data_IF_573609000653
#
_entry.id   IF_573609000653
#
_cell.length_a   1.000
_cell.length_b   1.000
_cell.length_c   1.000
_cell.angle_alpha   90.00
_cell.angle_beta   90.00
_cell.angle_gamma   90.00
#
_symmetry.space_group_name_H-M   'P 1'
#
loop_
_entity.id
_entity.type
_entity.pdbx_description
1 polymer ?
#
# COMPACT_ATOMS: atom_id res chain seq x y z
N UNK A 1 -26.18 -5.77 -7.21
CA UNK A 1 -25.87 -6.50 -7.95
C UNK A 1 -24.71 -6.37 -8.15
N UNK A 2 -23.61 -6.39 -7.77
CA UNK A 2 -22.48 -6.04 -8.35
C UNK A 2 -21.73 -7.16 -9.70
N UNK A 3 -21.65 -6.41 -10.37
CA UNK A 3 -21.22 -6.95 -11.90
C UNK A 3 -19.78 -6.89 -11.95
N UNK A 4 -19.02 -7.83 -11.71
CA UNK A 4 -17.94 -8.34 -12.05
C UNK A 4 -17.47 -8.38 -13.15
N UNK A 5 -17.22 -7.21 -14.16
CA UNK A 5 -17.05 -6.51 -15.15
C UNK A 5 -15.42 -7.63 -15.62
N UNK A 6 -15.18 -7.69 -16.42
CA UNK A 6 -14.08 -8.32 -16.84
C UNK A 6 -12.81 -8.16 -16.15
N UNK A 7 -11.84 -8.79 -15.13
CA UNK A 7 -10.76 -8.37 -14.46
C UNK A 7 -9.84 -7.77 -15.59
N UNK A 8 -9.41 -6.86 -15.81
CA UNK A 8 -8.48 -6.17 -16.81
C UNK A 8 -6.71 -6.55 -16.28
N UNK A 9 -6.09 -6.38 -17.41
CA UNK A 9 -4.48 -6.98 -17.03
C UNK A 9 -3.96 -6.47 -16.25
N UNK A 10 -4.10 -5.00 -15.91
CA UNK A 10 -3.86 -3.89 -14.45
C UNK A 10 -4.03 -4.56 -13.50
N UNK A 11 -5.64 -4.73 -13.40
CA UNK A 11 -6.36 -5.06 -12.33
C UNK A 11 -6.08 -6.56 -11.73
N UNK A 12 -5.45 -7.52 -12.50
CA UNK A 12 -4.75 -8.54 -12.12
C UNK A 12 -3.54 -8.42 -12.09
N UNK A 13 -2.96 -7.86 -12.46
CA UNK A 13 -1.23 -7.47 -11.85
C UNK A 13 -1.12 -6.68 -10.56
N UNK A 14 -1.59 -5.76 -10.24
CA UNK A 14 -1.81 -5.25 -8.88
C UNK A 14 -2.59 -6.15 -8.07
N UNK A 15 -4.15 -7.51 -8.12
CA UNK A 15 -4.22 -8.31 -7.04
C UNK A 15 -2.68 -9.68 -7.56
N UNK A 16 -2.27 -9.76 -7.89
CA UNK A 16 -1.39 -10.60 -8.12
C UNK A 16 -0.24 -10.40 -7.07
N UNK A 17 0.57 -9.08 -7.26
CA UNK A 17 1.83 -8.09 -7.01
C UNK A 17 1.19 -8.37 -5.67
N UNK A 18 0.16 -7.59 -5.15
CA UNK A 18 0.05 -6.78 -3.37
C UNK A 18 -0.79 -8.25 -2.86
N UNK A 19 -1.41 -9.65 -3.57
CA UNK A 19 -1.39 -10.57 -3.01
C UNK A 19 -0.71 -11.36 -2.41
N UNK A 20 0.83 -11.80 -3.38
CA UNK A 20 2.26 -12.15 -2.91
C UNK A 20 2.62 -11.17 -1.56
N UNK A 21 2.72 -9.93 -1.89
CA UNK A 21 2.93 -8.81 -1.06
C UNK A 21 2.38 -8.96 0.59
N UNK A 22 1.23 -9.27 0.82
CA UNK A 22 0.47 -9.76 1.67
C UNK A 22 0.60 -11.33 2.50
N UNK A 23 1.04 -12.26 1.63
CA UNK A 23 1.27 -13.78 1.86
C UNK A 23 3.35 -13.31 2.69
N UNK A 24 3.73 -12.95 1.94
CA UNK A 24 4.82 -12.20 2.26
C UNK A 24 4.93 -11.91 3.48
N UNK A 25 4.52 -10.99 4.14
CA UNK A 25 4.36 -10.04 5.06
C UNK A 25 3.85 -10.68 6.38
N UNK A 26 3.18 -11.41 5.77
CA UNK A 26 1.81 -12.69 6.86
C UNK A 26 3.10 -13.62 7.17
N UNK A 27 3.91 -14.32 6.78
CA UNK A 27 4.47 -15.31 6.89
C UNK A 27 5.87 -14.26 7.74
N UNK A 28 6.32 -13.32 7.52
CA UNK A 28 7.41 -12.45 8.28
C UNK A 28 6.73 -12.30 9.72
N UNK A 29 5.27 -11.94 9.84
CA UNK A 29 4.90 -11.33 10.96
C UNK A 29 5.00 -13.07 11.72
N UNK A 30 4.52 -14.07 11.20
CA UNK A 30 4.72 -15.38 11.79
C UNK A 30 5.68 -15.76 12.33
N UNK A 31 6.76 -15.60 11.55
CA UNK A 31 8.34 -15.89 11.81
C UNK A 31 9.25 -15.05 12.69
N UNK A 32 8.41 -13.95 13.19
CA UNK A 32 9.39 -12.75 13.68
C UNK A 32 8.55 -12.52 14.66
N UNK A 33 6.54 -12.65 14.89
CA UNK A 33 6.20 -12.20 16.37
C UNK A 33 6.16 -10.70 15.96
N UNK A 34 6.22 -9.69 14.97
CA UNK A 34 6.49 -8.32 14.80
C UNK A 34 5.24 -7.76 14.28
N UNK A 35 4.48 -7.18 15.21
CA UNK A 35 3.32 -6.22 14.83
C UNK A 35 3.45 -5.88 13.86
N UNK A 36 4.25 -4.77 13.05
CA UNK A 36 4.53 -4.12 11.69
C UNK A 36 4.10 -5.01 10.79
N UNK A 37 4.67 -6.64 10.64
CA UNK A 37 4.72 -6.87 9.50
C UNK A 37 3.05 -7.48 9.42
N UNK A 38 2.33 -7.87 10.09
CA UNK A 38 0.98 -7.97 10.40
C UNK A 38 0.01 -6.92 9.99
N UNK A 39 0.54 -5.33 10.18
CA UNK A 39 0.08 -4.03 9.70
C UNK A 39 0.35 -4.29 8.28
N UNK A 40 1.25 -4.46 7.83
CA UNK A 40 1.75 -4.24 5.97
C UNK A 40 1.24 -5.58 5.62
N UNK A 41 0.85 -6.71 6.05
CA UNK A 41 -0.17 -7.98 5.51
C UNK A 41 -1.32 -7.47 5.25
N UNK A 42 -2.02 -6.92 6.12
CA UNK A 42 -2.89 -6.21 5.41
C UNK A 42 -3.35 -5.25 5.00
N UNK A 43 -2.65 -4.28 4.85
CA UNK A 43 -2.35 -2.66 4.21
C UNK A 43 -2.21 -3.41 3.03
N UNK A 44 -1.57 -4.88 2.57
CA UNK A 44 -1.23 -4.89 0.88
C UNK A 44 -2.52 -5.94 0.86
N UNK A 45 -3.08 -6.61 1.70
CA UNK A 45 -4.15 -7.05 1.45
C UNK A 45 -5.32 -6.38 1.12
N UNK A 46 -5.56 -5.32 1.66
CA UNK A 46 -6.79 -4.05 1.66
C UNK A 46 -6.55 -3.63 -0.03
N UNK A 47 -5.18 -3.66 -0.43
CA UNK A 47 -4.70 -2.86 -1.78
C UNK A 47 -4.84 -4.09 -2.61
N UNK A 48 -4.62 -5.01 -2.75
CA UNK A 48 -5.31 -6.44 -3.48
C UNK A 48 -6.41 -6.54 -3.59
N UNK A 49 -7.54 -6.29 -3.08
CA UNK A 49 -8.45 -5.70 -2.94
C UNK A 49 -9.35 -4.86 -3.64
N UNK A 50 -8.69 -3.80 -3.64
CA UNK A 50 -8.94 -2.51 -4.05
C UNK A 50 -8.54 -2.08 -5.38
N UNK A 51 -7.39 -2.85 -6.02
CA UNK A 51 -6.93 -3.12 -7.25
C UNK A 51 -7.95 -4.08 -8.30
N UNK A 52 -9.08 -4.59 -7.57
CA UNK A 52 -10.09 -5.63 -7.85
C UNK A 52 -11.36 -4.66 -8.02
N UNK A 53 -11.86 -4.31 -6.78
CA UNK A 53 -12.95 -3.87 -6.55
C UNK A 53 -13.15 -2.12 -7.39
N UNK A 54 -11.98 -1.39 -7.36
CA UNK A 54 -11.89 -0.56 -8.19
C UNK A 54 -12.76 1.01 -7.03
N UNK A 55 -12.43 0.62 -5.61
CA UNK A 55 -13.33 1.90 -4.76
C UNK A 55 -12.93 3.14 -5.24
N UNK A 56 -11.59 3.49 -5.50
CA UNK A 56 -10.86 4.79 -6.11
C UNK A 56 -12.13 5.48 -7.22
N UNK A 57 -12.09 4.06 -7.78
CA UNK A 57 -12.71 5.08 -8.86
C UNK A 57 -14.34 5.39 -8.99
N UNK A 58 -15.17 4.38 -7.83
CA UNK A 58 -16.07 4.69 -7.60
C UNK A 58 -16.39 5.83 -6.84
N UNK A 59 -15.10 6.04 -5.80
CA UNK A 59 -15.44 7.35 -5.05
C UNK A 59 -15.26 8.81 -5.86
N UNK A 60 -14.54 8.56 -6.53
CA UNK A 60 -14.31 9.71 -7.66
C UNK A 60 -15.40 10.02 -8.39
N UNK A 61 -15.97 8.99 -9.18
CA UNK A 61 -17.16 9.10 -9.50
C UNK A 61 -18.29 9.86 -8.77
N UNK A 62 -18.88 8.81 -7.42
CA UNK A 62 -19.23 9.84 -6.58
C UNK A 62 -19.58 11.54 -5.88
N UNK A 63 -17.46 11.67 -5.75
CA UNK A 63 -17.37 13.19 -5.19
C UNK A 63 -17.74 13.95 -6.94
N UNK A 64 -17.33 13.59 -7.93
CA UNK A 64 -17.56 14.57 -9.24
C UNK A 64 -18.90 14.62 -9.48
N UNK A 65 -19.62 14.01 -9.51
CA UNK A 65 -21.29 13.98 -9.21
C UNK A 65 -21.98 14.93 -8.42
N UNK A 66 -21.80 14.78 -6.64
CA UNK A 66 -21.77 15.79 -5.76
C UNK A 66 -21.69 17.04 -6.18
N UNK A 67 -20.46 17.14 -6.74
CA UNK A 67 -19.79 18.27 -7.12
C UNK A 67 -20.25 18.89 -8.08
N UNK A 68 -20.64 18.28 -9.13
CA UNK A 68 -21.85 19.05 -10.62
C UNK A 68 -22.92 19.09 -9.66
N UNK A 69 -23.51 18.61 -8.77
CA UNK A 69 -24.96 18.93 -8.45
C UNK A 69 -24.71 20.27 -7.02
N UNK A 70 -23.61 20.62 -7.05
CA UNK A 70 -23.41 21.48 -5.84
C UNK A 70 -23.52 22.88 -6.87
N UNK A 71 -22.84 22.84 -8.15
CA UNK A 71 -22.25 24.09 -8.76
C UNK A 71 -20.78 24.39 -9.01
N UNK A 72 -20.06 23.01 -8.11
CA UNK A 72 -18.80 23.76 -7.62
C UNK A 72 -17.63 22.96 -8.37
N UNK A 73 -18.20 22.07 -9.34
CA UNK A 73 -17.11 21.37 -10.54
C UNK A 73 -15.82 22.55 -10.96
N UNK A 74 -16.32 23.69 -11.43
CA UNK A 74 -15.41 24.87 -11.97
C UNK A 74 -14.48 25.08 -11.12
N UNK A 75 -14.61 24.96 -9.58
CA UNK A 75 -13.71 25.23 -8.48
C UNK A 75 -13.04 23.73 -7.82
N UNK A 76 -12.97 22.65 -8.58
CA UNK A 76 -12.21 21.65 -8.03
C UNK A 76 -10.54 21.92 -7.69
N UNK A 77 -9.95 22.72 -8.33
CA UNK A 77 -8.73 22.79 -8.69
C UNK A 77 -8.05 23.01 -7.37
N UNK A 78 -8.39 23.88 -6.52
CA UNK A 78 -7.96 24.27 -5.38
C UNK A 78 -8.24 23.28 -4.30
N UNK A 79 -9.44 22.28 -4.15
CA UNK A 79 -9.40 21.30 -3.48
C UNK A 79 -8.82 19.76 -3.91
N UNK A 80 -8.23 19.76 -5.27
CA UNK A 80 -7.13 18.89 -5.48
C UNK A 80 -6.62 19.24 -5.39
N UNK A 81 -5.46 20.49 -5.53
CA UNK A 81 -4.27 20.46 -4.86
C UNK A 81 -4.18 20.40 -2.98
N UNK A 82 -5.56 20.85 -2.43
CA UNK A 82 -5.75 21.32 -1.09
C UNK A 82 -5.07 19.36 -0.79
N UNK A 83 -6.01 18.38 -1.32
CA UNK A 83 -5.39 16.96 -1.18
C UNK A 83 -4.17 16.63 -1.43
N UNK A 84 -3.33 16.86 -3.06
CA UNK A 84 -2.66 16.78 -3.05
C UNK A 84 -0.90 16.92 -1.56
N UNK A 85 -1.75 18.10 -0.86
CA UNK A 85 -0.33 19.02 -0.24
C UNK A 85 -0.87 17.96 0.85
N UNK A 86 -2.44 17.58 1.82
CA UNK A 86 -2.27 16.72 2.89
C UNK A 86 -1.84 15.48 2.40
N UNK A 87 -1.80 14.75 0.91
CA UNK A 87 -1.22 13.40 0.86
C UNK A 87 0.18 12.89 1.25
N UNK A 88 1.00 14.57 0.87
CA UNK A 88 2.53 14.67 0.49
C UNK A 88 2.63 15.26 2.53
N UNK A 89 2.22 15.87 3.22
CA UNK A 89 2.15 16.06 4.80
C UNK A 89 2.08 14.32 5.34
N UNK A 90 1.43 13.49 4.76
CA UNK A 90 0.73 12.69 5.53
C UNK A 90 2.15 11.51 4.82
N UNK A 91 2.53 11.41 3.93
CA UNK A 91 3.85 10.58 3.28
C UNK A 91 4.71 11.19 4.16
N UNK A 92 4.98 12.49 4.47
CA UNK A 92 6.01 12.77 4.96
C UNK A 92 5.87 12.47 6.59
N UNK A 93 5.03 12.46 7.16
CA UNK A 93 4.69 12.25 8.49
C UNK A 93 4.99 10.88 8.75
N UNK A 94 3.89 10.19 7.28
CA UNK A 94 4.38 8.51 7.87
C UNK A 94 5.77 8.04 7.74
N UNK A 95 6.67 8.90 7.13
CA UNK A 95 7.97 8.79 6.28
C UNK A 95 8.99 9.18 7.70
N UNK A 96 8.53 10.11 8.46
CA UNK A 96 9.29 10.70 9.61
C UNK A 96 8.66 9.35 11.34
N UNK A 97 7.62 8.78 10.87
CA UNK A 97 7.60 8.13 11.49
C UNK A 97 8.01 6.44 11.40
N UNK A 98 8.60 6.42 10.20
CA UNK A 98 9.51 5.10 9.85
C UNK A 98 10.89 5.67 10.56
N UNK A 99 11.04 6.85 10.54
CA UNK A 99 12.43 7.09 10.71
C UNK A 99 12.45 6.40 12.47
N UNK A 100 11.84 6.86 13.18
CA UNK A 100 11.19 6.08 14.75
C UNK A 100 11.57 4.26 14.80
N UNK A 101 11.64 3.83 13.46
CA UNK A 101 11.17 2.40 13.27
C UNK A 101 12.74 2.02 13.40
N UNK A 102 13.58 2.55 13.34
CA UNK A 102 15.20 2.35 13.32
C UNK A 102 15.86 1.23 14.35
N UNK A 103 14.73 0.41 15.10
CA UNK A 103 15.15 -0.70 15.97
C UNK A 103 14.69 -1.81 15.29
N UNK A 104 13.79 -1.51 13.89
CA UNK A 104 12.59 -2.58 12.90
C UNK A 104 13.19 -3.32 12.13
N UNK A 105 14.50 -2.48 11.93
CA UNK A 105 15.66 -3.32 10.94
C UNK A 105 15.64 -2.50 9.41
N UNK A 106 16.85 -2.76 8.36
CA UNK A 106 16.17 -1.99 7.09
C UNK A 106 15.22 -2.32 6.18
N UNK A 107 15.43 -3.78 6.21
CA UNK A 107 13.93 -4.83 5.68
C UNK A 107 12.84 -4.18 6.36
N UNK A 108 11.96 -3.85 6.97
CA UNK A 108 10.84 -3.12 7.89
C UNK A 108 10.30 -1.94 7.41
N UNK A 109 11.63 -1.13 7.43
CA UNK A 109 11.80 0.13 7.11
C UNK A 109 11.73 0.06 5.44
N UNK A 110 12.29 -0.60 4.36
CA UNK A 110 12.05 -0.57 3.13
C UNK A 110 10.91 -1.05 2.60
N UNK A 111 10.04 -2.34 3.41
CA UNK A 111 8.56 -2.11 3.22
C UNK A 111 7.78 -1.44 3.62
N UNK A 112 8.04 -0.87 4.70
CA UNK A 112 7.09 0.09 4.78
C UNK A 112 7.16 1.51 4.22
N UNK A 113 8.20 1.85 3.71
CA UNK A 113 8.32 2.84 2.67
C UNK A 113 7.48 2.62 1.51
N UNK A 114 7.83 1.50 0.92
CA UNK A 114 7.09 0.84 -0.37
C UNK A 114 5.95 1.24 -0.37
N UNK A 115 5.12 0.31 0.89
CA UNK A 115 3.62 0.37 1.57
C UNK A 115 3.24 1.79 1.12
N UNK A 116 3.85 2.87 2.05
CA UNK A 116 3.52 4.23 2.34
C UNK A 116 3.29 5.01 0.86
N UNK A 117 4.39 4.70 -0.20
CA UNK A 117 4.71 5.05 -1.54
C UNK A 117 3.45 4.62 -2.31
N UNK A 118 3.22 3.17 -2.10
CA UNK A 118 2.01 2.95 -2.45
C UNK A 118 0.44 3.25 -2.37
N UNK A 119 0.52 3.25 -1.22
CA UNK A 119 -0.77 3.64 -0.73
C UNK A 119 -1.50 5.44 -0.80
N UNK A 120 0.04 6.12 -1.27
CA UNK A 120 -0.14 7.90 -2.09
C UNK A 120 -0.40 7.33 -3.29
N UNK A 121 0.33 6.86 -4.03
CA UNK A 121 -0.40 6.38 -5.29
C UNK A 121 -1.51 5.87 -5.80
N UNK A 122 -1.97 5.12 -4.61
CA UNK A 122 -3.87 5.07 -4.71
C UNK A 122 -4.86 6.24 -4.59
N UNK A 123 -4.23 7.18 -3.32
CA UNK A 123 -4.82 8.44 -3.44
C UNK A 123 -4.28 9.40 -4.53
N UNK A 124 -3.59 9.34 -5.00
CA UNK A 124 -3.50 10.26 -6.07
C UNK A 124 -3.88 10.04 -7.36
N UNK A 125 -4.20 8.80 -7.52
CA UNK A 125 -5.03 8.00 -8.62
C UNK A 125 -6.62 8.23 -8.45
N UNK A 126 -6.88 8.47 -7.04
CA UNK A 126 -8.22 8.60 -6.69
C UNK A 126 -8.64 10.22 -6.80
N UNK A 127 -7.81 11.25 -7.04
CA UNK A 127 -7.81 12.80 -6.83
C UNK A 127 -8.09 12.87 -8.38
N UNK A 128 -7.52 12.24 -9.32
CA UNK A 128 -7.80 12.64 -10.86
C UNK A 128 -7.40 14.13 -11.22
N UNK A 129 -6.00 14.19 -11.43
CA UNK A 129 -5.26 15.01 -12.03
C UNK A 129 -4.61 14.79 -13.31
N UNK A 130 -5.53 15.70 -14.86
CA UNK A 130 -5.23 15.41 -16.19
C UNK A 130 -4.42 15.25 -16.74
N UNK A 131 -3.06 15.68 -16.11
CA UNK A 131 -1.44 15.45 -16.46
C UNK A 131 -0.94 14.52 -15.97
N UNK A 132 -1.24 13.89 -15.06
CA UNK A 132 -0.66 13.14 -13.58
C UNK A 132 -1.59 11.54 -14.65
N UNK A 133 -3.09 11.62 -14.34
CA UNK A 133 -3.77 10.42 -15.56
C UNK A 133 -2.92 10.35 -16.77
N UNK A 134 -2.86 10.95 -17.87
CA UNK A 134 -2.05 10.65 -19.09
C UNK A 134 -1.09 10.08 -18.78
N UNK A 135 -0.36 10.23 -17.96
CA UNK A 135 1.08 9.20 -18.11
C UNK A 135 1.05 7.79 -17.28
N UNK A 136 -0.25 8.03 -15.93
CA UNK A 136 -0.10 7.08 -15.43
C UNK A 136 -0.82 5.90 -16.14
N UNK A 137 -2.37 6.41 -17.20
CA UNK A 137 -2.71 5.33 -17.99
C UNK A 137 -2.10 5.11 -19.12
N UNK A 138 -0.77 5.32 -19.35
CA UNK A 138 -0.47 5.23 -20.91
C UNK A 138 0.22 3.45 -20.66
N UNK A 139 -0.28 3.07 -21.53
CA UNK A 139 -0.43 1.36 -22.03
C UNK A 139 1.16 1.35 -22.06
N UNK A 140 1.89 0.54 -21.45
CA UNK A 140 2.93 -0.66 -21.88
C UNK A 140 3.29 -1.87 -21.23
N UNK A 141 2.60 -2.29 -22.83
CA UNK A 141 2.38 -3.86 -23.11
C UNK A 141 0.64 -4.20 -22.87
N UNK A 142 0.41 -5.16 -21.89
CA UNK A 142 -0.85 -5.46 -21.80
C UNK A 142 -1.16 -4.42 -20.40
N UNK A 143 -0.15 -4.09 -19.56
CA UNK A 143 -0.53 -3.33 -18.35
C UNK A 143 -0.46 -1.79 -18.68
N UNK A 144 -0.96 -1.14 -17.67
CA UNK A 144 -0.95 0.46 -17.41
C UNK A 144 0.40 0.65 -17.32
N UNK A 145 1.12 1.77 -16.88
CA UNK A 145 2.24 2.54 -16.68
C UNK A 145 2.14 2.05 -14.80
N UNK A 146 0.59 2.58 -14.42
CA UNK A 146 0.59 2.56 -12.87
C UNK A 146 0.73 1.01 -12.52
N UNK A 147 -0.18 0.21 -13.07
CA UNK A 147 0.12 -1.41 -12.52
C UNK A 147 1.56 -1.92 -12.35
N UNK A 148 2.46 -1.46 -13.10
CA UNK A 148 3.94 -1.98 -13.19
C UNK A 148 4.71 -0.94 -11.72
N UNK A 149 3.63 0.35 -11.98
CA UNK A 149 4.11 0.69 -10.02
C UNK A 149 4.03 -0.44 -8.96
N UNK A 150 2.57 -0.41 -8.99
CA UNK A 150 2.41 -1.64 -8.20
C UNK A 150 2.96 -2.69 -8.23
N UNK A 151 3.14 -3.38 -9.13
CA UNK A 151 4.11 -4.71 -9.00
C UNK A 151 5.43 -4.28 -8.76
N UNK A 152 5.94 -3.18 -8.98
CA UNK A 152 7.38 -2.81 -8.36
C UNK A 152 7.43 -2.66 -6.96
N UNK A 153 6.66 -1.54 -6.27
CA UNK A 153 6.38 -1.68 -5.12
C UNK A 153 5.91 -2.83 -4.12
N UNK A 154 4.88 -3.74 -4.80
CA UNK A 154 4.37 -5.06 -3.50
C UNK A 154 5.48 -5.72 -4.00
N UNK A 155 6.13 -5.94 -5.16
CA UNK A 155 7.54 -7.03 -5.07
C UNK A 155 9.05 -6.50 -4.22
N UNK A 156 8.98 -5.17 -3.97
CA UNK A 156 9.89 -4.56 -2.86
C UNK A 156 9.57 -4.96 -1.90
N UNK A 157 8.16 -5.03 -1.71
CA UNK A 157 7.81 -5.15 0.15
C UNK A 157 8.00 -6.76 0.35
N UNK A 158 7.59 -7.64 -0.89
CA UNK A 158 7.72 -9.10 -0.93
C UNK A 158 8.89 -9.36 -0.76
N UNK A 159 9.98 -8.64 -1.14
CA UNK A 159 11.52 -9.14 -1.49
C UNK A 159 11.88 -8.40 0.43
N UNK A 160 11.94 -7.72 0.68
CA UNK A 160 11.85 -7.14 1.67
C UNK A 160 11.53 -7.83 2.94
N UNK A 161 10.05 -8.74 3.03
CA UNK A 161 9.99 -9.52 3.79
C UNK A 161 10.38 -10.93 3.61
N UNK A 162 10.92 -11.16 2.84
CA UNK A 162 11.85 -12.59 2.26
C UNK A 162 13.24 -12.72 3.01
N UNK A 163 13.95 -11.26 2.80
CA UNK A 163 14.83 -11.30 3.16
C UNK A 163 15.31 -10.64 4.85
N UNK A 164 14.06 -10.32 5.13
CA UNK A 164 14.19 -9.67 6.66
C UNK A 164 15.10 -11.00 7.58
N UNK A 165 15.39 -10.91 8.72
CA UNK A 165 16.11 -12.10 9.45
C UNK A 165 15.33 -12.63 10.42
N UNK A 166 14.91 -13.95 10.50
CA UNK A 166 14.19 -14.50 11.81
C UNK A 166 14.48 -13.72 12.73
N UNK A 167 13.68 -13.51 13.43
CA UNK A 167 14.25 -12.79 14.91
C UNK A 167 14.74 -13.96 15.87
N UNK A 168 15.68 -13.58 16.87
CA UNK A 168 15.82 -14.39 17.82
C UNK A 168 15.19 -15.31 18.04
N UNK A 169 15.11 -17.11 18.65
CA UNK A 169 14.53 -17.91 19.06
C UNK A 169 13.80 -17.37 20.05
N UNK A 170 12.30 -17.48 20.55
CA UNK A 170 11.70 -17.18 22.23
C UNK A 170 12.12 -18.28 22.37
N UNK A 171 13.22 -19.15 22.68
CA UNK A 171 13.15 -20.07 23.58
C UNK A 171 14.69 -20.18 24.13
N UNK A 172 14.47 -19.83 25.87
CA UNK A 172 15.53 -19.94 26.81
C UNK A 172 15.32 -19.06 27.81
N UNK A 173 14.03 -19.11 27.96
CA UNK A 173 14.53 -18.68 29.99
C UNK A 173 13.06 -19.53 30.29
N UNK A 174 13.64 -20.87 30.19
CA UNK A 174 13.24 -22.00 31.39
C UNK A 174 14.37 -22.58 31.84
N UNK A 175 14.73 -22.28 33.02
CA UNK A 175 15.26 -23.22 34.09
C UNK A 175 17.02 -22.53 34.11
N UNK A 176 16.81 -21.72 35.35
CA UNK A 176 17.85 -21.08 36.33
C UNK A 176 17.22 -21.07 37.60
N UNK A 177 16.26 -21.12 38.34
CA UNK A 177 15.51 -21.02 39.15
C UNK A 177 15.40 -22.12 40.43
N UNK A 178 15.66 -23.19 39.84
CA UNK A 178 15.40 -24.45 40.60
C UNK A 178 16.73 -25.20 40.99
N UNK A 179 18.32 -25.03 41.42
CA UNK A 179 19.07 -25.06 41.94
C UNK A 179 19.83 -24.39 43.31
N UNK A 180 18.78 -23.68 43.97
CA UNK A 180 19.19 -23.50 45.66
C UNK A 180 18.49 -23.60 46.66
N UNK A 181 17.82 -25.00 47.14
CA UNK A 181 17.32 -25.17 48.35
C UNK A 181 18.04 -26.42 49.46
#
# INVERSE_FOLDING_TARGET
>A
MIEVGDINATQLAGLLAFGVAALACARAARARGQRLWWKLAAVSAGLALEAVLGLRHRLREGVDTWLQAQGWYDSRTPAQIGLLVLCALLLAWALWGLAGLRRAGVHARVAATACAVALCLFVIEAISLHGVDALMYANIGPVRLVGWAWVVLAGTMAWAAWLAPAGPARGGRRGVDQEEG
#
